data_IF_816909124622
#
_entry.id   IF_816909124622
#
_cell.length_a   1.000
_cell.length_b   1.000
_cell.length_c   1.000
_cell.angle_alpha   90.00
_cell.angle_beta   90.00
_cell.angle_gamma   90.00
#
_symmetry.space_group_name_H-M   'P 1'
#
loop_
_entity.id
_entity.type
_entity.pdbx_description
1 polymer ?
#
# COMPACT_ATOMS: atom_id res chain seq x y z
N UNK A 1 12.50 -3.00 -7.15
CA UNK A 1 12.89 -3.41 -5.47
C UNK A 1 11.42 -3.77 -5.43
N UNK A 2 11.72 -5.26 -4.35
CA UNK A 2 10.66 -5.86 -4.30
C UNK A 2 9.71 -5.45 -2.95
N UNK A 3 10.62 -4.23 -2.11
CA UNK A 3 9.74 -3.99 -0.62
C UNK A 3 10.09 -1.77 -1.08
N UNK A 4 9.67 -1.11 0.31
CA UNK A 4 10.13 0.01 -0.26
C UNK A 4 11.45 0.76 0.48
N UNK A 5 12.14 -0.84 1.42
CA UNK A 5 13.30 -0.75 1.77
C UNK A 5 14.46 -1.42 1.12
N UNK A 6 15.16 -0.98 1.14
CA UNK A 6 16.83 -1.57 0.51
C UNK A 6 16.78 -3.46 0.99
N UNK A 7 16.77 -4.03 0.27
CA UNK A 7 16.62 -5.37 -0.25
C UNK A 7 15.33 -6.11 -0.31
N UNK A 8 15.32 -7.44 -0.50
CA UNK A 8 14.53 -8.15 -0.97
C UNK A 8 13.65 -9.24 0.49
N UNK A 9 14.46 -8.95 1.44
CA UNK A 9 13.55 -9.77 2.48
C UNK A 9 12.90 -9.00 3.37
N UNK A 10 11.52 -9.50 4.07
CA UNK A 10 11.17 -8.44 4.87
C UNK A 10 11.93 -8.67 6.81
N UNK A 11 12.90 -9.12 6.16
CA UNK A 11 13.58 -9.47 7.87
C UNK A 11 14.84 -8.71 7.64
N UNK A 12 15.06 -7.79 8.59
CA UNK A 12 16.63 -7.29 8.75
C UNK A 12 17.83 -8.21 9.04
N UNK A 13 18.48 -8.07 8.35
CA UNK A 13 19.67 -8.88 8.50
C UNK A 13 21.25 -8.44 9.16
N UNK A 14 21.09 -7.07 9.48
CA UNK A 14 22.02 -6.53 10.00
C UNK A 14 22.13 -6.87 11.32
N UNK A 15 23.69 -6.57 11.69
CA UNK A 15 24.13 -7.66 13.12
C UNK A 15 23.52 -6.80 14.26
N UNK A 16 22.61 -7.01 15.21
CA UNK A 16 22.02 -6.70 16.32
C UNK A 16 20.79 -6.39 15.81
N UNK A 17 19.91 -6.62 15.04
CA UNK A 17 18.57 -6.40 14.53
C UNK A 17 18.27 -7.44 13.73
N UNK A 18 19.43 -8.65 13.77
CA UNK A 18 18.75 -9.62 12.57
C UNK A 18 17.50 -10.46 13.24
N UNK A 19 16.48 -10.85 11.92
CA UNK A 19 15.17 -11.88 11.87
C UNK A 19 14.67 -10.75 12.41
N UNK A 20 14.47 -9.86 13.02
CA UNK A 20 13.36 -8.56 13.21
C UNK A 20 12.70 -8.10 12.00
N UNK A 21 11.15 -7.89 11.91
CA UNK A 21 10.88 -7.35 10.55
C UNK A 21 10.99 -6.34 10.33
N UNK A 22 10.63 -5.89 9.43
CA UNK A 22 11.08 -4.26 8.64
C UNK A 22 9.85 -3.65 8.43
N UNK A 23 8.58 -4.07 8.80
CA UNK A 23 6.98 -3.77 8.81
C UNK A 23 6.26 -4.13 9.39
N UNK A 24 4.96 -3.50 10.02
CA UNK A 24 3.99 -4.27 10.55
C UNK A 24 2.88 -4.60 10.08
N UNK A 25 2.99 -6.31 9.85
CA UNK A 25 2.36 -6.81 8.78
C UNK A 25 1.80 -8.11 9.43
N UNK A 26 0.67 -8.82 8.64
CA UNK A 26 0.17 -9.94 9.41
C UNK A 26 1.37 -11.21 8.59
N UNK A 27 1.87 -11.74 9.75
CA UNK A 27 2.78 -12.91 9.09
C UNK A 27 2.18 -14.29 8.42
N UNK A 28 1.53 -14.98 9.29
CA UNK A 28 0.22 -16.18 8.58
C UNK A 28 -1.03 -16.31 9.49
N UNK A 29 -1.70 -16.70 8.79
CA UNK A 29 -2.79 -16.74 9.19
C UNK A 29 -3.63 -17.12 10.52
N UNK A 30 -4.04 -16.19 11.21
CA UNK A 30 -4.49 -15.97 12.50
C UNK A 30 -3.41 -15.58 13.62
N UNK A 31 -2.65 -15.50 12.73
CA UNK A 31 -1.37 -14.86 13.33
C UNK A 31 -0.92 -13.20 13.25
N UNK A 32 -1.60 -12.05 14.20
CA UNK A 32 -1.40 -10.99 13.80
C UNK A 32 0.30 -9.97 14.29
N UNK A 33 0.83 -11.23 15.78
CA UNK A 33 1.76 -10.76 16.48
C UNK A 33 2.94 -11.15 15.99
N UNK A 34 3.26 -11.80 14.80
CA UNK A 34 4.37 -12.94 14.59
C UNK A 34 4.51 -13.85 15.01
N UNK A 35 5.14 -14.01 15.67
CA UNK A 35 5.64 -15.05 16.67
C UNK A 35 5.13 -15.97 18.01
N UNK A 36 4.25 -16.85 18.13
CA UNK A 36 3.84 -17.46 19.27
C UNK A 36 4.15 -16.95 20.40
N UNK A 37 3.90 -16.11 21.33
CA UNK A 37 5.13 -15.53 22.46
C UNK A 37 5.47 -14.76 22.49
N UNK A 38 5.59 -14.11 21.03
CA UNK A 38 7.06 -13.41 20.77
C UNK A 38 6.78 -12.19 19.94
N UNK A 39 6.16 -10.96 19.94
CA UNK A 39 6.29 -9.75 19.25
C UNK A 39 7.79 -9.06 18.03
N UNK A 40 7.67 -9.86 17.28
CA UNK A 40 9.15 -9.67 16.30
C UNK A 40 8.71 -8.52 15.24
N UNK A 41 7.42 -7.97 15.14
CA UNK A 41 7.24 -6.50 14.37
C UNK A 41 6.10 -5.88 15.09
N UNK A 42 7.07 -5.78 16.49
CA UNK A 42 6.77 -4.84 17.22
C UNK A 42 5.20 -4.02 17.28
N UNK A 43 4.43 -4.78 16.99
CA UNK A 43 2.52 -4.53 16.55
C UNK A 43 2.09 -5.33 16.76
N UNK A 44 0.62 -5.60 17.42
CA UNK A 44 -0.44 -6.16 17.46
C UNK A 44 -1.71 -5.44 16.08
N UNK A 45 -1.70 -4.25 15.99
CA UNK A 45 -2.30 -3.45 15.22
C UNK A 45 -1.71 -2.37 14.98
N UNK A 46 -2.38 -1.13 14.86
CA UNK A 46 -1.38 -0.05 14.34
C UNK A 46 -0.48 0.19 15.53
N UNK A 47 0.64 0.45 14.98
CA UNK A 47 1.60 1.49 15.80
C UNK A 47 2.15 2.34 15.65
N UNK A 48 3.47 2.83 16.16
CA UNK A 48 4.32 4.46 16.43
C UNK A 48 4.44 4.56 14.36
N UNK A 49 4.36 5.75 14.01
CA UNK A 49 5.01 5.64 12.74
C UNK A 49 6.57 5.86 12.54
N UNK A 50 7.07 6.23 13.99
CA UNK A 50 8.51 5.95 13.20
C UNK A 50 9.09 5.28 13.95
N UNK A 51 8.39 3.57 14.51
CA UNK A 51 8.61 2.40 14.90
C UNK A 51 10.00 1.58 14.00
N UNK A 52 9.57 1.84 12.89
CA UNK A 52 10.60 0.96 11.42
C UNK A 52 11.16 2.49 11.10
N UNK A 53 12.63 2.17 10.40
CA UNK A 53 13.41 2.95 9.68
C UNK A 53 12.75 3.57 8.29
N UNK A 54 13.11 4.82 7.76
CA UNK A 54 12.49 5.19 6.84
C UNK A 54 12.98 5.05 5.86
N UNK A 55 12.28 4.91 4.41
CA UNK A 55 13.12 4.72 2.69
C UNK A 55 14.36 5.93 2.66
N UNK A 56 14.71 5.02 1.54
CA UNK A 56 15.97 6.12 0.97
C UNK A 56 15.38 7.96 0.92
N UNK A 57 13.74 8.15 0.70
CA UNK A 57 13.29 9.32 0.34
C UNK A 57 13.13 9.97 1.86
N UNK A 58 13.55 9.35 3.20
CA UNK A 58 13.16 9.62 3.94
C UNK A 58 11.28 9.29 4.72
N UNK A 59 10.90 8.56 3.99
CA UNK A 59 9.38 8.64 4.44
C UNK A 59 9.19 7.20 5.08
N UNK A 60 8.58 7.07 6.34
CA UNK A 60 8.70 6.19 7.70
C UNK A 60 7.13 5.44 6.76
N UNK A 61 7.35 4.17 6.90
CA UNK A 61 6.06 3.08 7.09
C UNK A 61 5.17 2.97 5.19
N UNK A 62 6.28 3.14 4.65
CA UNK A 62 5.75 3.23 2.99
C UNK A 62 4.87 1.73 2.58
N UNK A 63 4.91 0.64 3.89
CA UNK A 63 4.66 -0.79 3.67
C UNK A 63 4.26 -0.65 5.27
N UNK A 64 3.59 -1.76 5.56
CA UNK A 64 2.69 -2.14 6.57
C UNK A 64 1.83 -1.10 7.47
N UNK A 65 1.64 -1.36 8.78
CA UNK A 65 0.49 -0.73 9.51
C UNK A 65 -0.67 -0.37 9.03
N UNK A 66 -1.22 0.44 8.14
CA UNK A 66 -2.09 0.45 7.34
C UNK A 66 -2.28 0.90 6.00
N UNK A 67 -3.24 0.47 5.18
CA UNK A 67 -2.91 1.00 3.83
C UNK A 67 -3.53 2.36 3.47
N UNK A 68 -2.72 2.87 2.32
CA UNK A 68 -3.20 4.26 2.15
C UNK A 68 -4.00 4.45 0.99
N UNK A 69 -4.64 5.60 0.72
CA UNK A 69 -5.22 5.79 0.13
C UNK A 69 -4.57 6.51 -1.06
N UNK A 70 -4.46 6.27 -2.71
CA UNK A 70 -3.97 7.00 -3.44
C UNK A 70 -5.38 7.84 -4.41
N UNK A 71 -4.82 9.06 -4.78
CA UNK A 71 -5.94 9.50 -5.92
C UNK A 71 -6.30 8.92 -6.60
N UNK A 72 -5.48 8.61 -7.55
CA UNK A 72 -5.91 7.34 -8.87
C UNK A 72 -6.96 6.47 -8.31
N UNK A 73 -8.01 6.48 -9.58
CA UNK A 73 -9.56 5.38 -10.15
C UNK A 73 -8.58 4.11 -10.20
N UNK A 74 -8.87 3.67 -9.74
CA UNK A 74 -8.87 1.99 -10.26
C UNK A 74 -9.00 1.60 -11.68
N UNK A 75 -7.81 0.68 -12.22
CA UNK A 75 -8.53 0.19 -13.38
C UNK A 75 -7.70 -1.42 -13.47
N UNK A 76 -7.67 -2.19 -14.08
CA UNK A 76 -6.74 -3.42 -14.56
C UNK A 76 -5.82 -2.27 -15.83
N UNK A 77 -4.92 -3.41 -15.18
CA UNK A 77 -3.64 -2.67 -15.81
C UNK A 77 -3.67 -3.19 -17.55
N UNK A 78 -3.49 -2.36 -18.10
CA UNK A 78 -3.50 -2.55 -19.56
C UNK A 78 -2.30 -2.13 -20.78
N UNK A 79 -2.56 -2.26 -21.55
CA UNK A 79 -0.74 -1.54 -22.55
C UNK A 79 -0.91 -0.03 -22.82
N UNK A 80 -2.23 0.41 -22.56
CA UNK A 80 -2.38 1.72 -22.68
C UNK A 80 -1.91 2.72 -21.44
N UNK A 81 -1.91 1.90 -20.30
CA UNK A 81 -1.41 2.05 -18.69
C UNK A 81 0.09 2.84 -19.45
N UNK A 82 0.81 1.88 -19.92
CA UNK A 82 2.05 2.14 -20.09
C UNK A 82 3.00 2.69 -21.11
N UNK A 83 1.84 3.71 -22.18
CA UNK A 83 1.70 4.53 -22.56
C UNK A 83 1.99 6.29 -22.37
N UNK A 84 1.33 6.36 -21.39
CA UNK A 84 0.68 7.68 -20.54
C UNK A 84 1.65 7.55 -18.99
N UNK A 85 2.21 8.75 -18.64
CA UNK A 85 2.96 8.71 -17.30
C UNK A 85 1.57 9.00 -16.19
N UNK A 86 0.29 9.69 -16.74
CA UNK A 86 -0.90 9.88 -15.61
C UNK A 86 -1.30 9.85 -16.55
N UNK A 87 -2.53 8.04 -16.94
CA UNK A 87 -3.38 8.32 -17.44
C UNK A 87 -4.57 8.36 -16.59
N UNK A 88 -5.90 9.33 -17.61
CA UNK A 88 -7.02 9.47 -17.23
C UNK A 88 -7.53 8.32 -17.04
N UNK A 89 -8.17 7.78 -16.23
CA UNK A 89 -8.72 6.54 -15.89
C UNK A 89 -10.11 6.80 -15.77
N UNK A 90 -11.05 7.60 -15.48
CA UNK A 90 -12.14 7.93 -15.99
C UNK A 90 -13.17 7.49 -17.18
N UNK A 91 -14.04 6.42 -17.11
CA UNK A 91 -14.91 6.41 -17.96
C UNK A 91 -16.05 6.44 -17.61
N UNK A 92 -16.96 7.64 -18.59
CA UNK A 92 -18.84 7.22 -18.29
C UNK A 92 -19.18 6.21 -18.21
N UNK A 93 -19.13 4.98 -19.20
CA UNK A 93 -19.47 3.86 -19.30
C UNK A 93 -19.53 3.00 -17.83
N UNK A 94 -17.96 3.35 -17.36
CA UNK A 94 -18.13 2.55 -15.88
C UNK A 94 -19.23 2.78 -14.99
N UNK A 95 -19.71 3.86 -14.85
CA UNK A 95 -20.77 4.12 -14.34
C UNK A 95 -22.08 4.34 -14.37
N UNK A 96 -22.39 3.51 -15.49
CA UNK A 96 -23.66 3.07 -16.26
C UNK A 96 -24.40 2.44 -15.84
N UNK A 97 -25.44 2.12 -15.53
CA UNK A 97 -26.31 0.64 -14.69
C UNK A 97 -26.02 -0.39 -15.60
N UNK A 98 -25.78 -0.33 -17.02
CA UNK A 98 -25.97 -0.95 -17.83
C UNK A 98 -24.19 -1.84 -17.82
N UNK A 99 -23.04 -1.29 -16.87
CA UNK A 99 -21.83 -2.00 -16.64
C UNK A 99 -21.86 -2.56 -15.39
N UNK A 100 -22.81 -2.99 -14.71
CA UNK A 100 -23.02 -3.80 -13.97
C UNK A 100 -23.44 -5.33 -13.97
N UNK A 101 -22.72 -5.79 -13.63
CA UNK A 101 -22.92 -7.33 -13.36
C UNK A 101 -22.78 -8.09 -12.29
N UNK A 102 -23.33 -8.42 -11.69
CA UNK A 102 -23.08 -9.34 -10.12
C UNK A 102 -21.94 -10.18 -10.33
N UNK A 103 -22.12 -11.09 -11.25
CA UNK A 103 -21.36 -12.11 -11.41
C UNK A 103 -20.04 -11.54 -12.16
N UNK A 104 -19.88 -10.63 -12.24
CA UNK A 104 -18.22 -10.52 -13.23
C UNK A 104 -17.62 -9.29 -11.91
N UNK A 105 -16.44 -9.99 -11.75
CA UNK A 105 -15.59 -9.13 -10.48
C UNK A 105 -15.17 -7.16 -10.96
N UNK A 106 -14.80 -7.43 -12.18
CA UNK A 106 -14.67 -6.14 -13.02
C UNK A 106 -15.91 -5.47 -13.31
N UNK A 107 -17.07 -5.71 -13.07
CA UNK A 107 -18.07 -4.62 -13.37
C UNK A 107 -18.45 -3.79 -11.91
N UNK A 108 -17.85 -4.21 -11.26
CA UNK A 108 -17.99 -3.80 -9.67
C UNK A 108 -16.82 -2.75 -9.72
N UNK A 109 -15.93 -2.48 -10.88
CA UNK A 109 -14.86 -1.37 -10.62
C UNK A 109 -15.94 -0.20 -11.61
N UNK A 110 -15.79 0.92 -10.69
CA UNK A 110 -16.72 2.15 -11.16
C UNK A 110 -15.51 3.41 -10.87
N UNK A 111 -15.99 4.86 -11.61
CA UNK A 111 -15.02 5.87 -11.45
C UNK A 111 -14.77 6.45 -9.76
N UNK A 112 -15.48 5.85 -8.83
CA UNK A 112 -15.25 6.12 -7.38
C UNK A 112 -14.47 4.84 -6.74
N UNK A 113 -13.94 3.98 -7.32
CA UNK A 113 -12.79 2.98 -7.20
C UNK A 113 -11.46 3.64 -6.86
N UNK A 114 -11.36 3.97 -5.94
CA UNK A 114 -9.85 5.02 -5.34
C UNK A 114 -8.96 3.45 -5.26
N UNK A 115 -7.48 3.26 -5.56
CA UNK A 115 -6.48 2.46 -5.33
C UNK A 115 -5.97 2.96 -3.92
N UNK A 116 -6.14 1.97 -2.91
CA UNK A 116 -5.00 1.67 -2.08
C UNK A 116 -3.95 1.10 -2.25
N UNK A 117 -2.33 0.90 -1.24
CA UNK A 117 -1.32 0.86 -1.30
C UNK A 117 -0.72 0.24 -0.06
N UNK A 118 0.08 -0.67 -0.26
CA UNK A 118 1.20 -0.31 1.04
C UNK A 118 0.90 -1.16 2.15
N UNK A 119 -0.47 -2.25 2.35
CA UNK A 119 -0.72 -2.69 3.35
C UNK A 119 -0.60 -2.93 4.21
N UNK A 120 -1.23 -3.96 5.40
CA UNK A 120 -2.09 -3.20 6.58
C UNK A 120 -1.17 -4.26 7.58
N UNK A 121 -1.30 -4.11 8.84
CA UNK A 121 -1.11 -4.88 10.04
C UNK A 121 -1.95 -6.23 9.73
N UNK A 122 -2.60 -6.28 9.49
CA UNK A 122 -3.75 -7.38 8.80
C UNK A 122 -3.30 -8.01 7.69
N UNK A 123 -2.51 -7.26 6.72
CA UNK A 123 -2.65 -7.80 5.46
C UNK A 123 -1.06 -8.66 5.60
N UNK A 124 -1.13 -9.69 4.50
CA UNK A 124 0.10 -10.83 4.07
C UNK A 124 1.55 -9.48 3.59
N UNK A 125 2.55 -10.77 3.69
CA UNK A 125 3.83 -9.56 3.14
C UNK A 125 3.62 -9.64 1.11
N UNK A 126 2.83 -10.04 1.28
CA UNK A 126 2.26 -9.97 -0.90
C UNK A 126 1.73 -8.58 -1.13
N UNK A 127 1.53 -7.88 0.19
CA UNK A 127 0.59 -6.52 -0.03
C UNK A 127 1.50 -5.30 0.26
N UNK A 128 2.41 -5.91 0.78
CA UNK A 128 3.90 -4.93 1.30
C UNK A 128 4.88 -4.26 0.07
N UNK A 129 4.74 -5.00 -1.24
CA UNK A 129 5.06 -4.96 -2.48
C UNK A 129 4.49 -3.40 -3.29
N UNK A 130 5.43 -2.92 -3.15
CA UNK A 130 5.23 -1.04 -4.07
C UNK A 130 4.36 -1.62 -5.59
N UNK A 131 4.63 -2.74 -6.18
CA UNK A 131 3.81 -3.25 -7.37
C UNK A 131 2.33 -3.53 -6.64
N UNK A 132 1.81 -3.91 -5.54
CA UNK A 132 0.00 -4.50 -5.45
C UNK A 132 -0.26 -2.75 -5.34
N UNK A 133 -1.72 -3.11 -5.92
CA UNK A 133 -2.68 -2.22 -5.93
C UNK A 133 -4.18 -3.08 -5.54
N UNK A 134 -4.82 -2.29 -4.72
CA UNK A 134 -5.91 -2.90 -4.41
C UNK A 134 -7.12 -1.48 -4.66
N UNK A 135 -8.43 -1.84 -4.19
CA UNK A 135 -9.33 -0.46 -4.57
C UNK A 135 -10.34 -0.84 -3.45
N UNK A 136 -10.84 0.28 -2.99
CA UNK A 136 -12.37 0.50 -2.46
C UNK A 136 -13.06 1.74 -3.05
N UNK A 137 -14.51 1.57 -2.86
CA UNK A 137 -15.48 2.67 -3.17
C UNK A 137 -14.66 4.23 -2.34
N UNK A 138 -14.88 5.50 -2.79
CA UNK A 138 -14.14 6.27 -1.97
C UNK A 138 -14.93 6.91 -1.00
N UNK A 139 -16.27 6.34 -1.03
CA UNK A 139 -17.40 6.73 -0.14
C UNK A 139 -17.21 5.56 1.41
N UNK A 140 -16.20 4.26 1.09
CA UNK A 140 -16.16 3.54 1.67
C UNK A 140 -14.71 3.73 2.98
N UNK A 141 -14.52 3.56 4.14
CA UNK A 141 -13.99 2.96 4.83
C UNK A 141 -13.03 2.11 5.70
N UNK A 142 -12.70 1.61 5.94
CA UNK A 142 -12.06 0.59 6.81
C UNK A 142 -11.08 0.67 7.70
N UNK A 143 -10.83 -0.03 8.87
CA UNK A 143 -9.59 0.10 10.37
C UNK A 143 -8.55 0.14 9.73
N UNK A 144 -8.57 -0.36 8.34
CA UNK A 144 -7.06 -1.22 7.80
C UNK A 144 -6.63 -0.09 6.75
N UNK A 145 -7.45 1.11 6.69
CA UNK A 145 -7.06 2.15 5.48
C UNK A 145 -6.78 3.80 5.74
N UNK A 146 -5.77 4.11 5.79
CA UNK A 146 -5.81 5.77 6.47
C UNK A 146 -5.08 6.52 5.45
N UNK A 147 -4.49 7.52 5.32
CA UNK A 147 -4.03 8.45 4.33
C UNK A 147 -3.38 8.90 4.63
N UNK A 148 -1.99 9.73 3.84
CA UNK A 148 -1.07 10.55 4.03
C UNK A 148 -0.96 11.93 3.12
N UNK A 149 -0.98 13.36 3.49
CA UNK A 149 -1.14 13.86 2.72
C UNK A 149 0.76 14.52 2.08
N UNK A 150 0.28 14.39 0.11
CA UNK A 150 0.89 14.66 -0.73
C UNK A 150 0.69 15.79 -1.28
N UNK A 151 2.01 16.84 -1.68
CA UNK A 151 1.98 18.00 -3.17
C UNK A 151 2.67 17.94 -3.61
N UNK A 152 2.65 18.60 -5.14
CA UNK A 152 3.64 19.02 -5.75
C UNK A 152 4.64 20.10 -4.70
N UNK A 153 6.02 19.82 -5.04
CA UNK A 153 7.00 20.35 -4.75
C UNK A 153 7.37 21.81 -5.73
N UNK A 154 6.78 22.91 -4.78
CA UNK A 154 6.99 24.25 -5.25
C UNK A 154 8.45 24.77 -4.77
N UNK A 155 9.51 24.82 -6.15
CA UNK A 155 10.20 24.69 -5.99
C UNK A 155 11.29 24.41 -7.06
N UNK A 156 13.01 24.95 -7.57
CA UNK A 156 13.73 24.33 -7.56
C UNK A 156 14.30 23.01 -7.05
N UNK A 157 14.55 22.19 -7.65
CA UNK A 157 15.24 21.07 -6.62
C UNK A 157 16.75 21.57 -6.47
N UNK A 158 16.72 21.84 -5.23
CA UNK A 158 17.80 22.22 -4.51
C UNK A 158 18.66 20.63 -4.41
N UNK A 159 20.10 21.29 -4.44
CA UNK A 159 21.30 19.72 -4.52
C UNK A 159 20.83 19.64 -3.05
N UNK A 160 20.59 18.15 -3.17
CA UNK A 160 20.64 17.58 -1.78
C UNK A 160 21.81 16.69 -1.48
N UNK A 161 22.99 17.18 -1.28
CA UNK A 161 24.45 16.87 -0.94
C UNK A 161 24.24 16.39 0.24
#
# INVERSE_FOLDING_TARGET
RLYPWDGRTIRRSNRGSVGKFQANFKRGRGDYAGIAGALNDAGFVTMNIYEYAPNDFGLYNMAGNVNEWVYDIYRPLNFQDMEDLNPIRKSDFMDSEESYDADNFNSMVSNKSRVYKGGSWADGAMWLSPGTRRFLDQDSSSATIGFRCATTALGTAGNWN
#
